data_IF_309228337952
#
_entry.id   IF_309228337952
#
_cell.length_a   1.000
_cell.length_b   1.000
_cell.length_c   1.000
_cell.angle_alpha   90.00
_cell.angle_beta   90.00
_cell.angle_gamma   90.00
#
_symmetry.space_group_name_H-M   'P 1'
#
loop_
_entity.id
_entity.type
_entity.pdbx_description
1 polymer ?
#
# COMPACT_ATOMS: atom_id res chain seq x y z
N UNK A 1 -18.94 10.57 -0.38
CA UNK A 1 -17.82 10.94 0.36
C UNK A 1 -17.07 12.05 -0.67
N UNK A 2 -16.84 13.12 0.16
CA UNK A 2 -16.10 13.85 -0.21
C UNK A 2 -14.35 13.77 -0.77
N UNK A 3 -13.66 13.79 -1.39
CA UNK A 3 -12.06 13.19 -1.59
C UNK A 3 -11.09 14.15 -2.11
N UNK A 4 -10.37 14.84 -1.48
CA UNK A 4 -9.65 15.60 -2.48
C UNK A 4 -8.09 14.71 -2.86
N UNK A 5 -7.41 15.23 -4.08
CA UNK A 5 -6.48 14.47 -3.94
C UNK A 5 -5.20 15.39 -4.62
N UNK A 6 -3.91 15.06 -3.95
CA UNK A 6 -3.13 16.25 -4.39
C UNK A 6 -2.22 15.60 -4.99
N UNK A 7 -1.87 16.03 -6.78
CA UNK A 7 -1.43 15.59 -7.73
C UNK A 7 -2.36 15.28 -8.73
N UNK A 8 -2.23 15.48 -9.69
CA UNK A 8 -3.48 15.11 -11.56
C UNK A 8 -2.22 14.55 -12.21
N UNK A 9 -1.19 14.18 -11.46
CA UNK A 9 -0.33 13.47 -12.69
C UNK A 9 -1.13 11.76 -13.03
N UNK A 10 -0.69 10.70 -13.65
CA UNK A 10 -1.29 9.23 -13.85
C UNK A 10 -1.59 8.93 -12.86
N UNK A 11 -1.07 8.65 -11.35
CA UNK A 11 -1.82 8.43 -10.56
C UNK A 11 -3.49 8.96 -9.91
N UNK A 12 -2.63 10.25 -9.81
CA UNK A 12 -4.11 10.90 -9.54
C UNK A 12 -5.03 11.06 -10.26
N UNK A 13 -5.21 11.13 -11.18
CA UNK A 13 -5.99 11.13 -12.69
C UNK A 13 -6.86 9.70 -12.24
N UNK A 14 -6.33 8.44 -12.51
CA UNK A 14 -6.72 7.32 -12.32
C UNK A 14 -7.85 7.23 -11.37
N UNK A 15 -7.23 7.51 -9.82
CA UNK A 15 -7.76 8.15 -8.79
C UNK A 15 -8.74 8.77 -8.56
N UNK A 16 -9.01 9.49 -9.50
CA UNK A 16 -10.02 10.58 -9.48
C UNK A 16 -11.19 9.88 -10.39
N UNK A 17 -10.86 9.30 -11.70
CA UNK A 17 -12.00 8.53 -12.76
C UNK A 17 -12.49 7.51 -12.07
N UNK A 18 -11.93 6.38 -11.19
CA UNK A 18 -12.22 5.53 -10.47
C UNK A 18 -13.06 6.22 -9.89
N UNK A 19 -12.93 6.48 -8.64
CA UNK A 19 -13.65 7.13 -7.25
C UNK A 19 -14.72 8.29 -7.57
N UNK A 20 -14.98 9.33 -8.51
CA UNK A 20 -16.14 10.03 -9.44
C UNK A 20 -16.62 8.57 -10.04
N UNK A 21 -16.41 7.56 -10.64
CA UNK A 21 -17.01 6.89 -11.27
C UNK A 21 -18.23 5.92 -10.24
N UNK A 22 -17.45 5.92 -8.74
CA UNK A 22 -18.14 5.00 -7.54
C UNK A 22 -19.23 6.39 -6.89
N UNK A 23 -19.12 7.39 -7.62
CA UNK A 23 -20.30 8.35 -6.85
C UNK A 23 -19.43 9.21 -6.16
N UNK A 24 -18.06 9.20 -5.79
CA UNK A 24 -17.60 9.71 -5.15
C UNK A 24 -17.94 11.39 -5.44
N UNK A 25 -17.50 12.57 -4.30
CA UNK A 25 -17.05 13.93 -4.66
C UNK A 25 -15.56 13.83 -4.68
N UNK A 26 -15.06 14.84 -6.12
CA UNK A 26 -13.90 14.57 -5.83
C UNK A 26 -13.35 16.04 -6.51
N UNK A 27 -12.34 16.59 -5.95
CA UNK A 27 -11.58 17.61 -5.49
C UNK A 27 -9.96 17.25 -6.37
N UNK A 28 -9.85 17.76 -7.41
CA UNK A 28 -7.95 17.20 -7.76
C UNK A 28 -7.70 18.59 -7.71
N UNK A 29 -6.41 18.66 -7.27
CA UNK A 29 -5.34 19.71 -6.82
C UNK A 29 -4.00 19.45 -8.12
N UNK A 30 -3.48 20.50 -8.55
CA UNK A 30 -2.45 20.51 -9.20
C UNK A 30 -2.04 21.68 -9.48
N UNK A 31 -0.59 21.95 -8.98
CA UNK A 31 -0.15 23.52 -9.90
C UNK A 31 0.18 23.40 -11.25
N UNK A 32 0.55 22.25 -11.76
CA UNK A 32 0.50 22.17 -13.76
C UNK A 32 -0.53 22.19 -14.27
N UNK A 33 -0.80 23.60 -14.85
CA UNK A 33 -2.10 23.31 -15.90
C UNK A 33 -2.06 22.35 -17.03
N UNK A 34 -1.08 21.88 -17.26
CA UNK A 34 -1.02 21.02 -18.25
C UNK A 34 -1.50 19.69 -17.63
N UNK A 35 -1.13 19.01 -16.65
CA UNK A 35 -1.70 18.06 -15.98
C UNK A 35 -3.43 18.45 -15.52
N UNK A 36 -3.53 19.31 -15.17
CA UNK A 36 -5.18 19.94 -15.26
C UNK A 36 -6.06 19.85 -16.24
N UNK A 37 -5.45 20.36 -17.57
CA UNK A 37 -6.30 20.33 -19.19
C UNK A 37 -6.16 18.75 -19.87
N UNK A 38 -5.14 18.03 -19.38
CA UNK A 38 -5.42 16.48 -19.65
C UNK A 38 -6.65 15.63 -18.98
N UNK A 39 -6.74 15.81 -17.13
CA UNK A 39 -7.98 15.97 -16.72
C UNK A 39 -9.12 16.74 -16.79
N UNK A 40 -9.55 17.74 -17.63
CA UNK A 40 -10.72 17.91 -18.13
C UNK A 40 -11.30 17.41 -19.26
N UNK A 41 -10.38 17.19 -20.02
CA UNK A 41 -11.01 15.86 -20.98
C UNK A 41 -12.25 14.78 -20.18
N UNK A 42 -12.23 14.73 -19.27
CA UNK A 42 -12.76 13.59 -18.56
C UNK A 42 -13.58 14.05 -17.41
N UNK A 43 -13.24 15.32 -17.01
CA UNK A 43 -13.90 15.78 -15.87
C UNK A 43 -14.77 16.44 -16.50
N UNK A 44 -14.86 17.23 -17.70
CA UNK A 44 -15.79 18.37 -18.02
C UNK A 44 -17.39 17.37 -18.03
N UNK A 45 -17.57 16.25 -18.07
CA UNK A 45 -18.44 15.34 -18.58
C UNK A 45 -19.15 14.66 -17.10
N UNK A 46 -18.42 15.20 -16.32
CA UNK A 46 -18.37 14.68 -14.58
C UNK A 46 -18.98 15.73 -13.69
N UNK A 47 -20.20 15.82 -13.40
CA UNK A 47 -20.99 16.42 -12.41
C UNK A 47 -20.32 16.84 -10.80
N UNK A 48 -19.53 15.56 -10.36
CA UNK A 48 -19.46 15.11 -9.12
C UNK A 48 -17.46 15.53 -9.12
N UNK A 49 -17.09 16.19 -10.05
CA UNK A 49 -15.37 16.27 -10.31
C UNK A 49 -15.18 18.17 -10.27
N UNK A 50 -14.54 18.34 -9.02
CA UNK A 50 -13.63 20.03 -9.53
C UNK A 50 -12.14 19.69 -9.51
N UNK A 51 -12.13 20.45 -10.46
CA UNK A 51 -10.64 21.00 -10.30
C UNK A 51 -9.77 21.97 -10.32
N UNK A 52 -9.05 22.22 -9.74
CA UNK A 52 -8.22 23.46 -8.60
C UNK A 52 -6.87 23.61 -9.29
N UNK A 53 -6.32 24.53 -9.94
CA UNK A 53 -4.85 24.93 -10.06
C UNK A 53 -4.53 25.99 -9.05
N UNK A 54 -3.58 24.93 -8.26
CA UNK A 54 -3.00 25.31 -7.44
C UNK A 54 -1.56 24.91 -6.82
N UNK A 55 -0.69 25.16 -5.69
CA UNK A 55 0.01 24.08 -4.98
C UNK A 55 -0.66 23.58 -3.59
N UNK A 56 -0.75 22.81 -3.79
CA UNK A 56 -1.38 21.84 -2.69
C UNK A 56 -0.36 21.99 -1.52
N UNK A 57 0.92 22.38 -1.16
CA UNK A 57 1.61 22.94 -0.02
C UNK A 57 0.94 24.40 0.43
N UNK A 58 0.69 25.30 0.13
CA UNK A 58 -0.32 26.58 0.11
C UNK A 58 -1.60 26.40 0.72
N UNK A 59 -1.14 26.82 2.02
CA UNK A 59 -2.92 26.74 3.20
C UNK A 59 -3.96 27.05 2.66
N UNK A 60 -3.80 28.87 1.02
CA UNK A 60 -4.66 29.08 1.21
C UNK A 60 -5.42 28.64 -0.36
N UNK A 61 -4.74 27.40 -0.60
CA UNK A 61 -5.28 26.66 -1.78
C UNK A 61 -6.28 25.21 -1.10
N UNK A 62 -5.34 25.03 -0.14
CA UNK A 62 -6.70 24.16 0.92
C UNK A 62 -7.82 24.70 1.75
N UNK A 63 -7.65 25.68 2.01
CA UNK A 63 -8.51 26.62 2.15
C UNK A 63 -10.14 26.72 0.91
N UNK A 64 -9.35 27.00 -0.27
CA UNK A 64 -9.91 27.38 -1.42
C UNK A 64 -10.60 25.91 -1.63
N UNK A 65 -10.12 24.62 -1.55
CA UNK A 65 -10.68 23.77 -1.57
C UNK A 65 -11.94 23.00 -0.60
N UNK A 66 -11.73 23.77 0.69
CA UNK A 66 -13.13 23.38 1.91
C UNK A 66 -12.03 22.00 1.97
N UNK A 67 -11.24 22.33 2.60
CA UNK A 67 -10.94 20.79 3.73
C UNK A 67 -11.42 20.07 4.67
N UNK A 68 -11.74 21.32 4.92
CA UNK A 68 -12.37 20.98 6.80
C UNK A 68 -13.57 20.49 5.93
N UNK A 69 -14.49 20.23 5.37
CA UNK A 69 -15.36 19.26 4.66
C UNK A 69 -15.07 18.00 4.01
N UNK A 70 -13.58 17.67 3.97
CA UNK A 70 -13.32 16.56 3.46
C UNK A 70 -13.33 15.61 4.02
N UNK A 71 -13.57 13.95 4.08
CA UNK A 71 -13.89 12.57 4.32
C UNK A 71 -12.07 12.13 4.47
N UNK A 72 -11.84 12.40 2.67
CA UNK A 72 -10.52 11.79 2.71
C UNK A 72 -9.46 12.71 1.80
N UNK A 73 -7.92 12.80 2.47
CA UNK A 73 -7.14 13.51 1.31
C UNK A 73 -6.04 12.44 1.04
N UNK A 74 -5.28 12.54 -0.17
CA UNK A 74 -4.61 11.20 -0.70
C UNK A 74 -3.58 12.56 -1.47
N UNK A 75 -2.48 12.47 -0.91
CA UNK A 75 -1.39 13.06 -1.91
C UNK A 75 -0.27 11.94 -2.36
N UNK A 76 -0.49 12.51 -3.45
CA UNK A 76 0.03 11.18 -5.21
C UNK A 76 0.87 12.00 -5.74
N UNK A 77 1.43 13.55 -5.43
CA UNK A 77 2.26 14.20 -6.31
C UNK A 77 3.84 13.25 -6.88
N UNK A 78 4.45 13.83 -7.25
CA UNK A 78 5.34 13.43 -8.05
C UNK A 78 6.95 13.48 -6.38
N UNK A 79 6.69 14.52 -5.55
CA UNK A 79 7.46 14.45 -4.55
C UNK A 79 7.22 14.19 -3.09
N UNK A 80 8.27 13.79 -2.50
CA UNK A 80 7.63 12.89 -1.22
C UNK A 80 7.55 14.05 0.39
N UNK A 81 8.74 14.92 -0.34
CA UNK A 81 8.12 16.36 0.60
C UNK A 81 7.28 17.25 0.63
N UNK A 82 6.37 17.42 -0.78
CA UNK A 82 4.98 18.01 -0.89
C UNK A 82 3.85 16.80 -0.60
N UNK A 83 4.59 15.55 -0.42
CA UNK A 83 2.96 14.41 -0.06
C UNK A 83 2.98 14.66 1.47
N UNK A 84 4.42 14.83 2.05
CA UNK A 84 4.28 15.25 3.60
C UNK A 84 3.90 16.10 4.27
N UNK A 85 4.34 17.60 3.19
CA UNK A 85 3.33 18.61 3.41
C UNK A 85 1.90 19.26 3.40
N UNK A 86 1.59 18.32 2.29
CA UNK A 86 0.38 18.24 2.15
C UNK A 86 -0.56 17.39 3.08
N UNK A 87 -0.50 16.37 3.73
CA UNK A 87 -0.47 15.25 4.35
C UNK A 87 -0.92 15.73 5.92
N UNK A 88 0.29 16.23 6.35
CA UNK A 88 0.59 17.93 7.81
C UNK A 88 -0.70 18.21 7.56
N UNK A 89 -0.63 19.28 6.27
CA UNK A 89 -2.21 20.31 6.26
C UNK A 89 -2.95 19.86 6.31
N UNK A 90 -3.21 18.63 5.81
CA UNK A 90 -4.90 18.18 5.49
C UNK A 90 -5.35 17.88 7.26
N UNK A 91 -4.38 16.74 8.06
CA UNK A 91 -4.83 16.11 9.04
C UNK A 91 -4.47 17.12 10.14
N UNK A 92 -3.51 18.22 10.77
CA UNK A 92 -3.66 19.04 11.33
C UNK A 92 -4.54 20.29 11.31
N UNK A 93 -4.23 21.49 10.39
CA UNK A 93 -4.72 22.25 10.12
C UNK A 93 -6.38 21.99 9.85
N UNK A 94 -6.57 20.90 8.73
CA UNK A 94 -7.99 21.29 8.25
C UNK A 94 -8.77 19.86 9.04
N UNK A 95 -7.98 19.14 9.63
CA UNK A 95 -8.68 18.36 10.55
C UNK A 95 -9.21 16.83 9.93
N UNK A 96 -8.88 16.44 8.74
CA UNK A 96 -9.35 15.88 7.67
C UNK A 96 -9.36 14.39 7.93
N UNK A 97 -10.54 13.41 8.62
CA UNK A 97 -10.93 12.31 9.02
C UNK A 97 -9.33 11.34 8.69
N UNK A 98 -9.62 10.94 7.10
CA UNK A 98 -8.33 10.14 6.80
C UNK A 98 -7.42 10.20 5.85
N UNK A 99 -6.06 10.25 6.09
CA UNK A 99 -5.16 11.25 4.67
C UNK A 99 -4.30 9.81 4.71
N UNK A 100 -3.68 9.70 3.15
CA UNK A 100 -3.32 8.82 2.57
C UNK A 100 -2.52 9.43 1.76
N UNK A 101 -1.23 8.79 1.62
CA UNK A 101 0.21 9.11 1.02
C UNK A 101 0.64 8.11 -0.16
N UNK A 102 0.98 8.50 -1.13
CA UNK A 102 2.32 8.12 -1.70
C UNK A 102 3.59 8.30 -1.07
N UNK A 103 4.36 7.20 -1.33
CA UNK A 103 5.77 7.17 -1.24
C UNK A 103 6.53 7.12 -2.57
N UNK A 104 7.51 8.01 -3.11
CA UNK A 104 7.90 8.04 -4.58
C UNK A 104 9.04 7.21 -3.94
N UNK A 105 9.80 7.39 -2.71
CA UNK A 105 11.30 7.13 -2.88
C UNK A 105 11.16 6.00 -1.29
N UNK A 106 11.38 4.84 -1.07
CA UNK A 106 11.45 4.01 -0.48
C UNK A 106 12.10 4.13 0.93
N UNK A 107 13.13 4.95 0.63
CA UNK A 107 14.27 5.83 2.13
C UNK A 107 13.14 6.37 2.52
N UNK A 108 12.17 6.78 1.66
CA UNK A 108 11.56 8.11 2.77
C UNK A 108 10.21 7.46 3.96
N UNK A 109 10.22 6.64 3.16
CA UNK A 109 8.77 5.61 3.53
C UNK A 109 8.74 5.92 5.53
N UNK A 110 10.21 6.03 5.99
CA UNK A 110 10.21 6.03 7.26
C UNK A 110 9.50 6.96 7.97
N UNK A 111 9.23 8.00 7.14
CA UNK A 111 8.83 9.36 7.56
C UNK A 111 6.89 9.11 7.29
N UNK A 112 6.25 8.85 6.88
CA UNK A 112 5.18 8.76 6.17
C UNK A 112 4.55 8.32 7.48
N UNK A 113 4.00 8.81 8.86
CA UNK A 113 4.12 8.09 9.62
C UNK A 113 2.45 9.15 10.16
N UNK A 114 1.82 8.64 11.17
CA UNK A 114 0.96 9.80 12.15
C UNK A 114 1.10 10.76 12.45
N UNK A 115 2.51 10.77 12.77
CA UNK A 115 3.03 12.59 13.05
C UNK A 115 3.60 13.49 12.47
N UNK A 116 3.28 12.70 11.17
CA UNK A 116 3.37 13.75 10.01
C UNK A 116 2.18 13.54 9.00
N UNK A 117 1.05 13.55 9.87
CA UNK A 117 -0.86 13.34 9.23
C UNK A 117 -0.87 12.27 8.44
N UNK A 118 -0.59 10.97 8.21
CA UNK A 118 -0.86 9.95 7.29
C UNK A 118 -1.22 8.99 8.16
N UNK A 119 -2.28 8.51 8.04
CA UNK A 119 -2.96 7.01 8.30
C UNK A 119 -2.50 6.00 7.46
N UNK A 120 -2.47 6.14 6.17
CA UNK A 120 -1.79 5.26 5.23
C UNK A 120 -0.89 5.82 4.39
N UNK A 121 0.24 4.88 4.18
CA UNK A 121 0.98 5.32 3.11
C UNK A 121 0.91 4.09 1.85
N UNK A 122 1.24 4.36 0.89
CA UNK A 122 2.08 3.20 -0.39
C UNK A 122 3.03 3.41 -0.86
N UNK A 123 4.24 2.75 -1.28
CA UNK A 123 5.48 2.64 -1.81
C UNK A 123 5.23 1.93 -3.18
N UNK A 124 4.57 2.54 -4.38
CA UNK A 124 5.23 1.56 -6.06
C UNK A 124 6.20 1.13 -6.04
N UNK A 125 7.27 1.69 -6.06
CA UNK A 125 8.55 1.10 -6.56
C UNK A 125 8.83 -0.61 -5.32
N UNK A 126 8.47 -0.09 -3.58
CA UNK A 126 8.52 -1.29 -2.99
C UNK A 126 7.30 -2.33 -3.34
N UNK A 127 6.04 -2.25 -3.77
CA UNK A 127 5.19 -3.14 -4.79
C UNK A 127 5.92 -3.49 -5.36
N UNK A 128 6.75 -2.97 -6.50
CA UNK A 128 7.02 -2.92 -7.72
C UNK A 128 8.21 -4.21 -7.75
N UNK A 129 9.45 -4.08 -6.77
CA UNK A 129 10.33 -4.72 -6.13
C UNK A 129 9.96 -5.86 -5.85
N UNK A 130 9.35 -6.21 -4.49
CA UNK A 130 8.88 -7.04 -4.11
C UNK A 130 7.71 -8.14 -5.18
N UNK A 131 7.43 -7.90 -6.16
CA UNK A 131 6.44 -8.25 -7.16
C UNK A 131 7.38 -9.21 -7.96
N UNK A 132 8.96 -8.47 -8.30
CA UNK A 132 9.68 -8.82 -9.03
C UNK A 132 10.90 -9.79 -8.79
N UNK A 133 11.17 -9.97 -7.17
CA UNK A 133 11.61 -10.65 -6.26
C UNK A 133 10.87 -12.00 -5.94
N UNK A 134 9.74 -11.53 -5.75
CA UNK A 134 9.05 -13.03 -6.01
C UNK A 134 8.96 -14.19 -7.34
N UNK A 135 9.00 -13.19 -8.23
CA UNK A 135 9.03 -14.10 -9.90
C UNK A 135 10.78 -14.39 -9.79
N UNK A 136 11.84 -14.00 -9.44
CA UNK A 136 12.87 -14.40 -9.39
C UNK A 136 13.75 -15.16 -8.49
N UNK A 137 12.65 -15.81 -7.27
CA UNK A 137 13.85 -16.39 -6.24
C UNK A 137 12.42 -17.33 -5.74
N UNK A 138 13.23 -18.50 -5.51
CA UNK A 138 12.46 -19.51 -5.21
C UNK A 138 12.80 -19.57 -3.35
N UNK A 139 12.07 -19.37 -2.29
CA UNK A 139 12.10 -20.10 -1.47
C UNK A 139 13.05 -19.00 -0.15
N UNK A 140 12.86 -17.93 -0.36
CA UNK A 140 13.09 -16.46 -0.01
C UNK A 140 11.28 -15.72 0.70
N UNK A 141 11.45 -15.31 1.63
CA UNK A 141 10.43 -14.38 2.32
C UNK A 141 10.35 -12.85 1.44
N UNK A 142 9.02 -12.57 0.94
CA UNK A 142 8.73 -11.92 0.11
C UNK A 142 7.64 -11.34 0.87
N UNK A 143 8.36 -10.06 1.48
CA UNK A 143 7.43 -8.55 1.66
C UNK A 143 6.16 -7.91 0.87
N UNK A 144 5.45 -8.17 0.48
CA UNK A 144 4.12 -7.60 -0.15
C UNK A 144 3.80 -6.61 0.47
N UNK A 145 3.19 -6.71 1.45
CA UNK A 145 2.41 -5.13 2.27
C UNK A 145 2.75 -5.23 3.42
N UNK A 146 3.46 -3.47 3.78
CA UNK A 146 2.98 -3.23 5.41
C UNK A 146 1.85 -2.90 6.19
N UNK A 147 1.45 -3.61 7.16
CA UNK A 147 0.73 -3.04 8.07
C UNK A 147 0.68 -2.67 9.29
N UNK A 148 -0.30 -1.92 9.77
CA UNK A 148 -0.08 -1.03 10.82
C UNK A 148 1.53 -0.25 11.09
N UNK A 149 1.62 0.86 9.84
CA UNK A 149 2.81 1.58 9.97
C UNK A 149 4.31 0.42 9.93
N UNK A 150 4.16 -0.29 9.41
CA UNK A 150 5.15 -1.58 9.32
C UNK A 150 5.35 -2.57 10.63
N UNK A 151 4.24 -1.96 11.60
CA UNK A 151 5.02 -3.17 13.11
C UNK A 151 4.17 -4.66 12.70
N UNK A 152 3.58 -4.84 11.67
CA UNK A 152 3.26 -6.56 10.59
C UNK A 152 3.61 -6.23 9.18
N UNK A 153 3.92 -7.45 8.83
CA UNK A 153 3.65 -7.27 7.36
C UNK A 153 3.11 -8.80 6.64
N UNK A 154 2.16 -8.77 5.66
CA UNK A 154 1.89 -9.61 4.85
C UNK A 154 2.82 -9.82 3.82
N UNK A 155 3.18 -11.39 4.01
CA UNK A 155 4.49 -11.91 3.49
C UNK A 155 4.29 -12.76 2.92
N UNK A 156 4.68 -13.04 1.35
CA UNK A 156 4.61 -14.42 0.99
C UNK A 156 5.86 -15.51 1.31
N UNK A 157 5.63 -16.50 1.18
CA UNK A 157 6.91 -17.94 0.91
C UNK A 157 6.48 -18.49 -0.04
N UNK A 158 7.42 -19.23 -1.21
CA UNK A 158 7.75 -20.22 -1.93
C UNK A 158 8.05 -21.55 -1.83
N UNK A 159 7.43 -22.38 -1.22
CA UNK A 159 8.47 -23.59 -0.61
C UNK A 159 8.76 -24.21 -2.19
N UNK A 160 10.29 -24.10 -2.06
CA UNK A 160 11.06 -24.80 -2.96
C UNK A 160 11.29 -26.41 -2.79
N UNK A 161 11.83 -26.88 -3.96
CA UNK A 161 11.23 -28.44 -4.08
C UNK A 161 12.27 -28.92 -3.27
N UNK A 162 13.19 -28.82 -2.96
CA UNK A 162 13.99 -29.68 -2.26
C UNK A 162 14.48 -28.84 -0.25
N UNK A 163 12.95 -28.15 -0.32
CA UNK A 163 12.67 -27.83 1.57
C UNK A 163 12.88 -29.31 1.83
N UNK A 164 13.31 -29.06 2.97
CA UNK A 164 13.20 -30.36 4.52
C UNK A 164 11.77 -30.54 4.93
N UNK A 165 10.98 -29.44 4.69
CA UNK A 165 9.61 -29.35 5.46
C UNK A 165 8.37 -29.98 4.12
N UNK A 166 8.91 -29.68 3.08
CA UNK A 166 8.43 -30.72 2.25
C UNK A 166 7.67 -32.42 2.83
N UNK A 167 6.97 -32.70 2.48
CA UNK A 167 5.21 -33.29 3.17
C UNK A 167 5.57 -33.56 4.79
N UNK A 168 5.75 -32.62 5.21
CA UNK A 168 4.96 -32.22 6.97
C UNK A 168 4.05 -31.27 6.84
N UNK A 169 3.38 -32.20 7.65
CA UNK A 169 2.33 -31.22 8.28
C UNK A 169 2.46 -29.73 8.92
N UNK A 170 1.54 -28.98 8.66
CA UNK A 170 2.12 -27.50 9.56
C UNK A 170 2.40 -27.59 11.02
N UNK A 171 1.49 -28.45 11.41
CA UNK A 171 1.52 -28.22 13.27
C UNK A 171 2.77 -28.90 13.49
N UNK A 172 3.88 -29.41 12.37
CA UNK A 172 5.36 -30.04 13.18
C UNK A 172 6.26 -28.95 13.01
N UNK A 173 5.48 -27.81 12.28
CA UNK A 173 6.66 -26.65 12.26
C UNK A 173 6.20 -25.72 13.03
N UNK A 174 7.81 -25.18 13.93
CA UNK A 174 7.67 -24.55 14.85
C UNK A 174 7.42 -22.86 14.47
N UNK A 175 6.30 -22.64 13.80
CA UNK A 175 6.12 -20.99 13.83
C UNK A 175 6.75 -19.92 15.06
N UNK A 176 7.06 -19.08 14.40
CA UNK A 176 7.00 -18.09 15.94
C UNK A 176 5.79 -17.31 16.30
N UNK A 177 6.12 -16.66 17.87
CA UNK A 177 4.84 -16.76 18.25
C UNK A 177 4.16 -15.53 17.57
N UNK A 178 4.66 -14.31 17.04
CA UNK A 178 4.08 -13.47 15.76
C UNK A 178 3.57 -13.78 14.79
N UNK A 179 3.71 -14.65 14.34
CA UNK A 179 3.65 -15.45 12.98
C UNK A 179 2.03 -16.46 12.92
N UNK A 180 1.13 -15.59 11.91
CA UNK A 180 -0.29 -16.74 11.37
C UNK A 180 0.20 -16.31 10.24
N UNK A 181 0.05 -18.16 9.32
CA UNK A 181 -0.48 -18.68 8.50
C UNK A 181 -1.82 -18.52 8.19
N UNK A 182 -1.61 -17.51 6.85
CA UNK A 182 -3.24 -17.38 6.49
C UNK A 182 -3.75 -17.89 5.45
N UNK A 183 -3.07 -18.52 4.34
CA UNK A 183 -3.28 -19.13 3.42
C UNK A 183 -2.29 -19.84 2.44
N UNK A 184 -2.78 -20.97 1.79
CA UNK A 184 -1.76 -21.81 0.72
C UNK A 184 -2.65 -21.78 -0.58
N UNK A 185 -1.65 -21.20 -1.50
CA UNK A 185 -1.70 -21.61 -2.80
C UNK A 185 -1.21 -22.48 -3.28
N UNK A 186 -1.99 -23.40 -3.80
CA UNK A 186 -1.07 -24.37 -4.82
C UNK A 186 -2.33 -25.11 -5.96
N UNK A 187 -1.10 -24.88 -7.20
CA UNK A 187 -1.46 -25.16 -8.65
C UNK A 187 -2.88 -24.13 -8.67
N UNK A 188 -2.65 -22.53 -8.21
CA UNK A 188 -3.86 -21.78 -8.75
C UNK A 188 -4.97 -21.65 -7.48
N UNK A 189 -5.03 -22.93 -6.40
CA UNK A 189 -6.01 -22.60 -5.91
C UNK A 189 -5.76 -22.75 -4.61
N UNK A 190 -6.59 -21.77 -3.35
CA UNK A 190 -6.54 -21.35 -2.76
C UNK A 190 -7.15 -22.31 -1.33
N UNK A 191 -6.01 -22.26 -0.66
CA UNK A 191 -6.59 -23.79 0.62
C UNK A 191 -6.49 -23.04 1.85
N UNK A 192 -7.03 -22.58 2.97
CA UNK A 192 -7.37 -22.75 4.00
C UNK A 192 -6.41 -23.59 5.28
N UNK A 193 -5.18 -23.13 5.40
CA UNK A 193 -4.28 -24.23 6.36
C UNK A 193 -5.00 -24.64 7.41
N UNK A 194 -5.16 -26.02 7.49
CA UNK A 194 -5.48 -27.14 8.79
C UNK A 194 -4.25 -27.33 9.68
N UNK A 195 -4.20 -27.73 10.92
CA UNK A 195 -2.59 -28.53 11.37
C UNK A 195 -2.25 -29.33 10.82
N UNK A 196 -3.37 -29.87 10.15
CA UNK A 196 -2.69 -31.34 9.48
C UNK A 196 -2.45 -31.29 8.41
N UNK A 197 -2.45 -30.15 7.50
CA UNK A 197 -2.16 -29.34 5.86
C UNK A 197 -0.82 -29.92 6.24
N UNK A 198 -0.75 -31.11 5.07
CA UNK A 198 0.93 -31.03 4.80
C UNK A 198 1.00 -30.80 3.29
N UNK A 199 2.53 -29.63 3.48
CA UNK A 199 3.60 -28.94 2.64
C UNK A 199 3.38 -29.68 1.56
N UNK A 200 3.74 -29.14 0.46
CA UNK A 200 4.10 -30.01 -1.07
C UNK A 200 5.31 -28.71 -1.61
N UNK A 201 5.87 -29.25 -2.86
CA UNK A 201 6.90 -28.51 -3.47
C UNK A 201 5.81 -27.55 -3.93
N UNK A 202 6.42 -26.36 -4.33
CA UNK A 202 5.39 -24.96 -5.03
C UNK A 202 4.47 -24.52 -4.10
N UNK A 203 4.05 -24.93 -2.88
CA UNK A 203 3.10 -24.08 -2.31
C UNK A 203 3.23 -22.83 -1.75
N UNK A 204 2.71 -21.95 -2.31
CA UNK A 204 3.05 -20.44 -1.92
C UNK A 204 1.93 -19.76 -0.81
N UNK A 205 3.26 -20.07 0.52
CA UNK A 205 2.52 -19.80 1.94
C UNK A 205 2.38 -18.17 2.07
N UNK A 206 0.85 -17.46 2.03
CA UNK A 206 1.04 -16.29 2.58
C UNK A 206 0.22 -16.64 4.46
N UNK A 207 1.05 -15.14 4.96
CA UNK A 207 1.27 -15.17 6.61
C UNK A 207 1.42 -13.98 6.93
N UNK A 208 1.15 -13.50 8.41
CA UNK A 208 1.40 -12.14 8.79
C UNK A 208 2.52 -12.25 9.40
N UNK A 209 3.47 -11.57 9.94
CA UNK A 209 4.49 -11.67 10.67
C UNK A 209 5.06 -10.18 10.82
N UNK A 210 5.57 -10.15 12.08
CA UNK A 210 6.40 -8.97 12.49
C UNK A 210 7.51 -8.87 11.81
N UNK A 211 8.72 -7.83 11.57
CA UNK A 211 10.14 -7.65 11.27
C UNK A 211 10.97 -8.54 12.07
N UNK A 212 11.06 -8.95 13.20
CA UNK A 212 11.78 -9.68 13.88
C UNK A 212 11.14 -10.91 14.21
N UNK A 213 10.57 -11.67 13.33
CA UNK A 213 9.85 -12.57 13.44
C UNK A 213 9.89 -13.25 11.84
N UNK A 214 10.49 -12.18 10.65
CA UNK A 214 10.30 -12.61 9.35
C UNK A 214 11.34 -14.22 9.19
N UNK A 215 12.56 -14.10 9.82
CA UNK A 215 13.81 -14.87 9.34
C UNK A 215 13.81 -16.44 10.32
N UNK A 216 13.11 -16.09 11.50
CA UNK A 216 12.14 -17.39 11.57
C UNK A 216 11.40 -17.93 11.14
N UNK A 217 10.09 -17.02 10.83
CA UNK A 217 8.98 -17.91 9.85
C UNK A 217 9.78 -18.30 8.41
N UNK A 218 10.40 -17.67 7.40
CA UNK A 218 11.23 -18.79 6.34
C UNK A 218 12.34 -19.75 6.95
N UNK A 219 12.52 -20.08 8.12
CA UNK A 219 13.27 -20.93 8.30
C UNK A 219 12.47 -21.87 8.91
N UNK A 220 11.31 -21.55 9.70
CA UNK A 220 10.73 -22.77 9.77
C UNK A 220 9.43 -23.42 8.70
N UNK A 221 9.55 -22.61 7.52
CA UNK A 221 8.60 -22.70 6.37
C UNK A 221 9.32 -23.44 5.48
N UNK A 222 10.47 -23.23 4.63
CA UNK A 222 11.56 -23.15 3.50
C UNK A 222 12.80 -24.28 4.49
N UNK A 223 12.92 -23.91 5.71
CA UNK A 223 14.10 -24.55 6.37
C UNK A 223 15.24 -23.42 6.52
N UNK A 224 15.80 -23.92 7.36
CA UNK A 224 17.33 -22.85 7.71
C UNK A 224 18.44 -23.08 6.11
N UNK A 225 19.02 -22.16 5.72
CA UNK A 225 20.09 -21.82 4.70
C UNK A 225 21.33 -22.71 5.66
N UNK A 226 21.57 -23.51 4.93
CA UNK A 226 23.11 -23.88 4.90
C UNK A 226 24.20 -23.73 4.67
#
# INVERSE_FOLDING_TARGET
MRVVIAGAGAVGRHLAIDLAARGHQIILIDQDPVALDEAKAWADDADNVQLILGDACEPWVLEGAELSTVDVAVAVTGDDEDNLVVSLLAKQEHGVPRVLARVNHPKNEWMFTEQWGVDGSVSPPHILTAMVEEAVTVGDLIRILPLEGGRVSLVELKLPADSPNTGHPLYELRLPADCASLALVREGHVLIPQPETVLAAGDEVLALTSPESEEGLRAAIVGARL
#
